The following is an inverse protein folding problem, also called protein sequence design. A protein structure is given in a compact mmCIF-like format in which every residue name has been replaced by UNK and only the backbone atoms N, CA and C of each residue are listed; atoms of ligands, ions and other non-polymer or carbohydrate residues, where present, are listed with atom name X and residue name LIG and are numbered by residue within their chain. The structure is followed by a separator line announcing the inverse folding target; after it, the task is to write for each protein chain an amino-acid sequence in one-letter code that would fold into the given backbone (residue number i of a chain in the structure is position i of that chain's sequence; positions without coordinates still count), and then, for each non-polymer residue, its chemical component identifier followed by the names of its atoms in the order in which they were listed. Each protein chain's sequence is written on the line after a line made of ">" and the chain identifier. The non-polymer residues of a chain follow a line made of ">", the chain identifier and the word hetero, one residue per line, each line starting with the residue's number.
data_IF_972802228316
#
_entry.id   IF_972802228316
#
_cell.length_a   1.000
_cell.length_b   1.000
_cell.length_c   1.000
_cell.angle_alpha   90.00
_cell.angle_beta   90.00
_cell.angle_gamma   90.00
#
_symmetry.space_group_name_H-M   'P 1'
#
loop_
_entity.id
_entity.type
_entity.pdbx_description
1 polymer ?
#
# COMPACT_ATOMS: atom_id res chain seq x y z
N UNK A 1 53.40 -25.58 30.28
CA UNK A 1 53.81 -25.26 28.37
C UNK A 1 52.39 -24.38 28.22
N UNK A 2 53.36 -23.20 27.51
CA UNK A 2 51.96 -22.49 27.48
C UNK A 2 52.12 -22.19 25.75
N UNK A 3 50.58 -22.18 25.62
CA UNK A 3 50.69 -21.23 23.67
C UNK A 3 49.01 -20.72 23.67
N UNK A 4 48.94 -19.80 23.94
CA UNK A 4 48.91 -18.95 22.48
C UNK A 4 47.02 -18.67 22.56
N UNK A 5 46.79 -17.01 23.67
CA UNK A 5 46.37 -16.06 22.72
C UNK A 5 45.46 -16.23 21.42
N UNK A 6 44.14 -15.65 21.47
CA UNK A 6 43.78 -15.40 20.36
C UNK A 6 42.72 -14.28 20.42
N UNK A 7 42.51 -13.22 20.99
CA UNK A 7 41.81 -12.14 20.70
C UNK A 7 42.07 -11.77 19.62
N UNK A 8 40.11 -11.67 18.96
CA UNK A 8 40.01 -11.16 17.68
C UNK A 8 38.72 -10.41 17.50
N UNK A 9 39.26 -8.93 17.43
CA UNK A 9 37.99 -7.74 17.86
C UNK A 9 37.58 -7.70 16.47
N UNK A 10 36.48 -7.47 16.12
CA UNK A 10 35.79 -7.43 14.51
C UNK A 10 35.08 -5.92 15.02
N UNK A 11 36.11 -4.84 14.13
CA UNK A 11 35.24 -4.05 13.65
C UNK A 11 34.64 -3.43 13.01
N UNK A 12 33.72 -2.22 13.35
CA UNK A 12 32.08 -1.99 12.54
C UNK A 12 32.18 -1.53 11.67
N UNK A 13 30.98 -1.75 10.85
CA UNK A 13 30.82 -1.37 9.47
C UNK A 13 29.73 -0.61 10.04
N UNK A 14 30.38 0.89 9.71
CA UNK A 14 29.38 2.53 9.66
C UNK A 14 29.04 2.32 8.43
N UNK A 15 27.65 2.10 7.76
CA UNK A 15 27.26 2.28 6.51
C UNK A 15 27.19 4.25 6.09
N UNK A 16 27.25 4.43 5.80
CA UNK A 16 27.34 6.27 5.45
C UNK A 16 26.50 6.21 4.44
N UNK A 17 24.99 6.87 4.57
CA UNK A 17 23.92 7.21 4.09
C UNK A 17 24.81 8.57 2.95
N UNK A 18 24.49 8.11 1.49
CA UNK A 18 24.24 9.46 0.57
C UNK A 18 23.71 10.40 0.76
N UNK A 19 24.33 12.09 0.94
CA UNK A 19 23.46 13.11 0.64
C UNK A 19 22.59 12.91 -0.75
N UNK A 20 21.57 13.06 -0.58
CA UNK A 20 20.62 13.72 -1.62
C UNK A 20 20.55 15.38 -1.63
N UNK A 21 21.40 15.54 -2.49
CA UNK A 21 21.53 16.90 -3.37
C UNK A 21 20.22 17.75 -4.09
N UNK A 22 19.49 18.74 -3.04
CA UNK A 22 18.90 19.41 -3.96
C UNK A 22 19.30 19.76 -5.16
N UNK A 23 18.14 19.96 -6.32
CA UNK A 23 17.83 20.66 -7.51
C UNK A 23 17.23 21.49 -7.51
N UNK A 24 17.33 22.33 -6.94
CA UNK A 24 16.13 23.64 -7.90
C UNK A 24 16.79 24.00 -9.24
N UNK A 25 15.90 24.17 -9.58
CA UNK A 25 15.69 24.56 -11.57
C UNK A 25 14.27 25.06 -11.66
N UNK A 26 14.43 26.78 -10.97
CA UNK A 26 13.44 27.59 -11.62
C UNK A 26 13.80 27.67 -13.53
N UNK A 27 12.97 27.84 -14.09
CA UNK A 27 12.91 28.45 -15.10
C UNK A 27 11.41 28.85 -15.94
N UNK A 28 11.10 29.94 -15.95
CA UNK A 28 9.50 30.25 -16.52
C UNK A 28 9.97 30.78 -17.97
N UNK A 29 9.05 30.66 -19.11
CA UNK A 29 8.38 32.02 -19.09
C UNK A 29 6.53 31.66 -19.46
N UNK A 30 5.69 32.37 -19.23
CA UNK A 30 5.94 34.12 -19.73
C UNK A 30 5.64 34.22 -21.19
N UNK A 31 4.45 33.43 -22.00
CA UNK A 31 3.75 34.54 -22.54
C UNK A 31 3.22 34.47 -22.62
N UNK A 32 2.44 35.99 -22.58
CA UNK A 32 0.73 36.44 -22.82
C UNK A 32 0.01 36.03 -24.18
N UNK A 33 -1.18 36.72 -24.56
CA UNK A 33 -1.97 36.41 -25.17
C UNK A 33 -1.90 37.18 -26.01
N UNK A 34 -1.97 36.77 -27.93
CA UNK A 34 -2.48 37.94 -28.82
C UNK A 34 -3.93 38.06 -29.03
N UNK A 35 -4.53 39.02 -28.25
CA UNK A 35 -5.88 39.50 -28.70
C UNK A 35 -5.30 40.36 -29.99
N UNK A 36 -5.65 40.31 -31.13
CA UNK A 36 -5.70 41.56 -31.85
C UNK A 36 -7.58 41.27 -32.28
N UNK A 37 -7.83 42.97 -32.11
CA UNK A 37 -8.82 43.78 -32.30
C UNK A 37 -8.76 44.51 -33.62
N UNK A 38 -9.93 44.64 -34.19
CA UNK A 38 -10.91 45.74 -34.74
C UNK A 38 -10.08 46.14 -36.07
N UNK A 39 -10.80 46.47 -37.04
CA UNK A 39 -10.49 47.91 -38.03
C UNK A 39 -11.33 47.89 -39.21
N UNK A 40 -12.31 48.40 -38.89
CA UNK A 40 -13.48 49.04 -40.36
C UNK A 40 -12.74 49.73 -41.29
N UNK A 41 -13.21 49.64 -42.59
CA UNK A 41 -12.77 50.62 -44.10
C UNK A 41 -13.26 50.02 -45.43
N UNK A 42 -14.02 51.75 -45.57
CA UNK A 42 -14.48 51.83 -46.46
C UNK A 42 -14.12 52.34 -47.29
N UNK A 43 -14.35 52.31 -48.93
CA UNK A 43 -14.24 53.45 -49.88
C UNK A 43 -14.06 52.55 -51.05
N UNK A 44 -14.76 52.43 -52.16
CA UNK A 44 -14.73 53.81 -52.91
C UNK A 44 -14.26 53.94 -54.27
N UNK A 45 -14.45 53.66 -55.45
CA UNK A 45 -14.41 54.39 -56.39
C UNK A 45 -12.99 53.90 -57.58
N UNK A 46 -13.11 53.29 -58.40
CA UNK A 46 -13.00 53.77 -59.86
C UNK A 46 -13.03 52.85 -61.00
N UNK A 47 -14.10 53.24 -62.01
CA UNK A 47 -14.12 54.02 -62.89
C UNK A 47 -12.90 53.93 -64.39
N UNK A 48 -13.13 53.03 -65.01
CA UNK A 48 -12.82 53.19 -66.64
C UNK A 48 -13.51 52.27 -67.29
N UNK A 49 -14.33 52.91 -68.42
CA UNK A 49 -14.50 53.73 -69.68
C UNK A 49 -13.27 52.43 -70.61
N UNK A 50 -13.84 51.78 -71.98
CA UNK A 50 -14.24 52.43 -72.90
C UNK A 50 -15.02 51.66 -73.97
N UNK A 51 -14.90 51.77 -75.33
CA UNK A 51 -15.16 51.19 -76.84
C UNK A 51 -15.90 49.84 -76.44
N UNK A 52 -16.95 49.64 -77.22
CA UNK A 52 -17.13 50.68 -78.74
C UNK A 52 -18.53 50.23 -79.10
N UNK A 53 -19.16 51.18 -79.30
CA UNK A 53 -20.39 51.76 -80.23
C UNK A 53 -20.09 50.71 -81.47
N UNK A 54 -21.18 50.29 -81.99
CA UNK A 54 -21.66 50.09 -83.71
C UNK A 54 -22.23 48.78 -84.05
N UNK A 55 -23.40 48.59 -83.78
CA UNK A 55 -24.26 47.89 -84.82
C UNK A 55 -25.49 47.74 -83.92
N UNK A 56 -26.04 49.22 -82.90
CA UNK A 56 -27.44 48.77 -82.65
C UNK A 56 -28.31 49.38 -83.60
N UNK A 57 -28.03 50.30 -84.16
CA UNK A 57 -29.07 51.29 -85.20
C UNK A 57 -29.63 50.31 -86.74
N UNK A 58 -28.92 49.07 -86.87
CA UNK A 58 -30.21 48.16 -88.33
C UNK A 58 -30.90 47.27 -87.35
N UNK A 59 -30.89 46.83 -86.24
CA UNK A 59 -31.93 45.99 -85.28
C UNK A 59 -33.52 46.80 -85.04
N UNK A 60 -33.23 48.19 -84.76
CA UNK A 60 -35.04 48.32 -84.73
C UNK A 60 -36.24 48.52 -85.94
N UNK A 61 -35.45 49.46 -86.47
CA UNK A 61 -36.36 48.60 -88.30
C UNK A 61 -36.29 47.64 -88.27
N UNK A 62 -35.74 46.89 -88.26
CA UNK A 62 -36.42 45.45 -88.41
C UNK A 62 -37.37 44.81 -87.15
N UNK A 63 -37.59 45.17 -86.51
CA UNK A 63 -38.36 44.65 -85.33
C UNK A 63 -39.80 45.47 -85.27
N UNK A 64 -39.78 47.13 -85.92
CA UNK A 64 -41.13 47.49 -85.99
C UNK A 64 -42.02 46.77 -87.02
N UNK A 65 -40.93 46.42 -88.32
CA UNK A 65 -42.11 45.67 -89.44
C UNK A 65 -42.49 44.43 -88.82
N UNK A 66 -42.28 43.79 -87.91
CA UNK A 66 -42.95 42.69 -87.61
C UNK A 66 -43.63 42.41 -86.66
N UNK A 67 -44.22 43.25 -85.60
CA UNK A 67 -45.03 44.04 -84.49
C UNK A 67 -46.09 44.14 -85.32
N UNK A 68 -46.67 44.20 -86.37
CA UNK A 68 -47.74 44.40 -87.27
C UNK A 68 -48.71 43.50 -87.03
N UNK A 69 -48.50 42.07 -86.86
CA UNK A 69 -49.13 41.06 -87.31
C UNK A 69 -49.19 40.20 -86.21
N UNK A 70 -48.72 40.76 -84.46
CA UNK A 70 -48.90 39.65 -83.27
C UNK A 70 -50.08 40.05 -82.87
N UNK A 71 -50.98 38.47 -82.72
CA UNK A 71 -52.29 38.89 -82.04
C UNK A 71 -51.57 38.69 -80.24
N UNK A 72 -53.26 39.30 -80.11
CA UNK A 72 -52.69 39.57 -78.60
C UNK A 72 -52.45 38.14 -77.70
N UNK A 73 -52.68 36.88 -78.19
CA UNK A 73 -52.32 36.13 -77.52
C UNK A 73 -50.73 35.57 -77.31
N UNK A 74 -50.03 36.09 -77.89
CA UNK A 74 -48.19 35.87 -78.39
C UNK A 74 -47.49 36.84 -77.43
N UNK A 75 -48.13 38.11 -76.71
CA UNK A 75 -47.75 39.08 -75.82
C UNK A 75 -47.75 38.24 -74.60
N UNK A 76 -48.92 37.51 -74.24
CA UNK A 76 -49.21 37.07 -73.11
C UNK A 76 -48.31 35.81 -72.66
N UNK A 77 -48.32 34.64 -73.86
CA UNK A 77 -46.94 33.79 -73.93
C UNK A 77 -45.51 34.40 -73.10
N UNK A 78 -45.45 35.49 -74.18
CA UNK A 78 -44.18 36.50 -73.75
C UNK A 78 -44.14 36.74 -72.61
N UNK A 79 -44.70 37.34 -71.92
CA UNK A 79 -44.96 37.71 -70.39
C UNK A 79 -44.74 37.06 -69.50
N UNK A 80 -45.55 35.73 -69.56
CA UNK A 80 -45.58 34.89 -69.01
C UNK A 80 -43.93 34.08 -68.96
N UNK A 81 -43.36 33.87 -69.81
CA UNK A 81 -41.46 33.42 -70.19
C UNK A 81 -41.06 34.14 -69.30
N UNK A 82 -41.02 35.52 -69.74
CA UNK A 82 -40.42 36.34 -68.63
C UNK A 82 -40.61 36.12 -67.15
N UNK A 83 -41.87 36.13 -67.22
CA UNK A 83 -42.16 35.97 -65.61
C UNK A 83 -41.48 34.77 -65.03
N UNK A 84 -41.13 33.14 -65.73
CA UNK A 84 -41.02 32.41 -65.49
C UNK A 84 -39.54 32.28 -65.04
N UNK A 85 -39.06 33.27 -65.79
CA UNK A 85 -37.35 33.39 -66.47
C UNK A 85 -36.66 33.50 -65.08
N UNK A 86 -37.55 35.20 -64.41
CA UNK A 86 -37.02 36.13 -63.28
C UNK A 86 -37.19 34.93 -61.97
N UNK A 87 -38.65 34.05 -61.94
CA UNK A 87 -39.14 33.51 -60.98
C UNK A 87 -37.68 32.11 -60.65
N UNK A 88 -37.24 31.08 -61.91
CA UNK A 88 -36.34 30.77 -62.32
C UNK A 88 -34.66 31.21 -61.41
N UNK A 89 -34.65 32.58 -62.09
CA UNK A 89 -33.38 33.22 -61.61
C UNK A 89 -33.20 34.09 -59.72
N UNK A 90 -34.22 34.01 -59.09
CA UNK A 90 -34.39 34.55 -58.13
C UNK A 90 -34.49 32.84 -57.35
N UNK A 91 -34.88 32.07 -57.90
CA UNK A 91 -34.61 30.75 -56.84
C UNK A 91 -33.46 29.63 -56.93
N UNK A 92 -32.80 29.96 -57.99
CA UNK A 92 -31.27 29.96 -58.23
C UNK A 92 -30.38 30.30 -56.84
N UNK A 93 -30.72 31.93 -57.07
CA UNK A 93 -29.94 32.92 -55.83
C UNK A 93 -30.26 32.31 -54.42
N UNK A 94 -31.50 31.93 -54.01
CA UNK A 94 -31.95 31.77 -53.03
C UNK A 94 -31.09 30.54 -52.36
N UNK A 95 -31.11 29.36 -53.77
CA UNK A 95 -30.17 28.12 -53.62
C UNK A 95 -28.73 28.58 -52.95
N UNK A 96 -28.11 29.21 -54.16
CA UNK A 96 -26.76 29.66 -53.38
C UNK A 96 -26.32 30.01 -52.35
N UNK A 97 -27.45 30.92 -51.69
CA UNK A 97 -27.76 31.34 -50.36
C UNK A 97 -27.68 30.19 -49.54
N UNK A 98 -28.41 28.93 -49.76
CA UNK A 98 -28.50 27.98 -48.62
C UNK A 98 -26.64 27.31 -48.56
N UNK A 99 -26.54 26.78 -50.13
CA UNK A 99 -25.00 26.44 -50.24
C UNK A 99 -24.18 27.17 -49.83
N UNK A 100 -23.60 28.39 -49.81
CA UNK A 100 -22.90 29.08 -49.45
C UNK A 100 -22.85 28.94 -47.79
N UNK A 101 -23.84 29.12 -46.70
CA UNK A 101 -24.54 28.97 -45.82
C UNK A 101 -24.09 27.59 -45.10
N UNK A 102 -23.90 26.49 -45.43
CA UNK A 102 -23.80 24.88 -45.81
C UNK A 102 -22.10 24.97 -46.15
N UNK A 103 -21.78 25.27 -46.78
CA UNK A 103 -20.06 25.66 -46.28
C UNK A 103 -19.47 26.49 -45.07
N UNK A 104 -19.86 27.35 -44.68
CA UNK A 104 -19.38 28.16 -43.27
C UNK A 104 -20.15 26.98 -42.57
N UNK A 105 -20.21 26.15 -42.86
CA UNK A 105 -20.61 25.22 -41.49
C UNK A 105 -19.90 24.09 -41.44
N UNK A 106 -19.29 23.94 -42.76
CA UNK A 106 -18.23 22.69 -42.68
C UNK A 106 -17.45 23.33 -41.86
N UNK A 107 -16.52 24.40 -42.10
CA UNK A 107 -15.66 25.01 -41.20
C UNK A 107 -15.74 25.28 -39.57
N UNK A 108 -16.74 25.68 -39.18
CA UNK A 108 -17.48 25.08 -37.88
C UNK A 108 -17.30 23.82 -36.84
N UNK A 109 -18.04 23.55 -38.06
CA UNK A 109 -17.91 21.46 -37.85
C UNK A 109 -16.73 21.09 -37.24
N UNK A 110 -15.85 21.52 -38.46
CA UNK A 110 -14.31 20.87 -38.18
C UNK A 110 -13.89 21.80 -36.94
N UNK A 111 -14.07 23.32 -36.83
CA UNK A 111 -13.65 23.53 -35.55
C UNK A 111 -14.13 22.54 -34.48
N UNK A 112 -14.88 22.51 -34.33
CA UNK A 112 -15.87 21.50 -33.38
C UNK A 112 -15.24 20.35 -32.98
N UNK A 113 -15.20 19.64 -33.92
CA UNK A 113 -14.47 18.09 -34.49
C UNK A 113 -12.87 18.54 -33.48
N UNK A 114 -12.13 19.44 -34.21
CA UNK A 114 -10.88 19.66 -33.36
C UNK A 114 -11.04 20.04 -31.50
N UNK A 115 -11.83 20.89 -31.70
CA UNK A 115 -12.41 21.01 -30.30
C UNK A 115 -12.67 20.01 -29.09
N UNK A 116 -13.87 19.04 -29.50
CA UNK A 116 -13.66 17.93 -29.26
C UNK A 116 -12.95 16.90 -28.83
N UNK A 117 -12.38 16.41 -30.10
CA UNK A 117 -10.82 15.45 -30.08
C UNK A 117 -9.85 16.18 -28.99
N UNK A 118 -9.44 17.14 -28.96
CA UNK A 118 -8.36 17.74 -28.06
C UNK A 118 -9.06 17.99 -26.75
N UNK A 119 -10.11 17.82 -26.46
CA UNK A 119 -11.17 17.55 -25.15
C UNK A 119 -11.10 15.90 -24.55
N UNK A 120 -11.25 14.97 -26.07
CA UNK A 120 -11.55 13.80 -25.77
C UNK A 120 -9.90 13.09 -25.38
N UNK A 121 -8.47 13.72 -26.23
CA UNK A 121 -7.68 13.71 -25.72
C UNK A 121 -6.68 14.26 -24.21
N UNK A 122 -7.05 15.40 -23.74
CA UNK A 122 -6.99 15.84 -22.50
C UNK A 122 -7.90 15.06 -21.27
N UNK A 123 -9.04 14.30 -21.50
CA UNK A 123 -9.86 13.55 -20.75
C UNK A 123 -8.56 12.33 -20.68
N UNK A 124 -8.76 11.33 -21.82
CA UNK A 124 -7.84 10.83 -21.90
C UNK A 124 -6.16 10.52 -21.14
N UNK A 125 -5.67 11.20 -21.29
CA UNK A 125 -4.30 12.30 -20.67
C UNK A 125 -4.41 11.83 -18.94
N UNK A 126 -5.75 12.80 -18.87
CA UNK A 126 -6.09 12.71 -17.13
C UNK A 126 -6.75 11.21 -16.75
N UNK A 127 -6.81 10.53 -17.53
CA UNK A 127 -7.42 9.49 -17.03
C UNK A 127 -6.28 8.54 -16.89
N UNK A 128 -4.85 8.31 -17.85
CA UNK A 128 -3.71 7.49 -17.85
C UNK A 128 -3.03 8.07 -16.54
N UNK A 129 -2.78 9.44 -16.64
CA UNK A 129 -2.42 9.93 -15.39
C UNK A 129 -3.02 9.47 -13.36
N UNK A 130 -4.38 9.56 -14.01
CA UNK A 130 -5.26 8.92 -12.20
C UNK A 130 -4.76 7.41 -12.17
N UNK A 131 -4.77 6.85 -13.56
CA UNK A 131 -4.44 5.00 -13.57
C UNK A 131 -3.09 5.11 -12.85
N UNK A 132 -1.80 6.37 -13.63
CA UNK A 132 -0.62 5.89 -13.20
C UNK A 132 -0.65 6.03 -11.40
N UNK A 133 -1.69 7.74 -10.94
CA UNK A 133 -1.57 7.36 -9.69
C UNK A 133 -1.78 6.68 -9.05
N UNK A 134 -2.89 5.87 -9.33
CA UNK A 134 -3.46 4.67 -8.46
C UNK A 134 -2.55 3.52 -8.89
N UNK A 135 -1.81 3.14 -9.33
CA UNK A 135 -0.86 2.21 -9.14
C UNK A 135 0.11 2.24 -8.45
N UNK A 136 0.78 3.31 -8.46
CA UNK A 136 1.61 4.01 -7.50
C UNK A 136 1.30 4.17 -6.28
N UNK A 137 -0.16 4.11 -5.63
CA UNK A 137 -0.87 4.33 -4.70
C UNK A 137 -1.03 2.87 -3.85
N UNK A 138 -1.24 1.82 -4.84
CA UNK A 138 -1.52 0.41 -4.67
C UNK A 138 -0.18 -0.55 -4.34
N UNK A 139 1.09 0.13 -5.25
CA UNK A 139 2.32 -0.59 -4.79
C UNK A 139 3.09 0.22 -3.61
N UNK A 140 2.40 1.58 -3.33
CA UNK A 140 3.04 2.31 -1.76
C UNK A 140 2.42 1.51 -0.79
N UNK A 141 0.79 1.64 -1.05
CA UNK A 141 -0.10 0.49 0.17
C UNK A 141 0.49 -0.56 0.67
N UNK A 142 1.09 -1.44 -0.60
CA UNK A 142 1.58 -2.73 -0.35
C UNK A 142 2.85 -2.78 0.50
N UNK A 143 3.59 -2.03 -0.24
CA UNK A 143 5.45 -1.81 0.91
C UNK A 143 4.84 -1.50 2.16
N UNK A 144 4.04 -0.56 2.23
CA UNK A 144 3.50 -0.23 3.72
C UNK A 144 3.14 -1.27 4.71
N UNK A 145 1.96 -2.10 4.29
CA UNK A 145 1.59 -3.19 4.86
C UNK A 145 2.75 -4.38 4.76
N UNK A 146 3.62 -4.21 4.05
CA UNK A 146 4.87 -5.19 4.17
C UNK A 146 5.63 -4.77 5.33
N UNK A 147 5.55 -3.56 5.11
CA UNK A 147 6.62 -2.90 6.35
C UNK A 147 5.80 -2.84 7.55
N UNK A 148 4.46 -2.51 7.39
CA UNK A 148 3.73 -3.12 9.35
C UNK A 148 4.29 -4.33 9.71
N UNK A 149 4.10 -5.67 8.72
CA UNK A 149 4.03 -6.14 8.95
C UNK A 149 5.71 -7.11 9.51
N UNK A 150 6.63 -6.12 9.11
CA UNK A 150 8.12 -6.68 9.55
C UNK A 150 8.04 -6.49 10.38
N UNK A 151 7.61 -4.75 10.72
CA UNK A 151 7.61 -4.46 11.79
C UNK A 151 7.42 -4.96 12.81
N UNK A 152 5.64 -5.42 13.05
CA UNK A 152 4.73 -6.31 13.89
C UNK A 152 6.14 -7.41 14.51
N UNK A 153 6.85 -7.75 13.50
CA UNK A 153 7.18 -9.14 14.02
C UNK A 153 8.65 -8.88 14.62
N UNK A 154 9.37 -7.69 14.48
CA UNK A 154 10.16 -7.42 15.05
C UNK A 154 9.95 -6.86 16.44
N UNK A 155 8.69 -6.47 16.86
CA UNK A 155 8.36 -6.26 17.90
C UNK A 155 7.42 -7.24 18.64
N UNK A 156 7.57 -7.80 18.45
CA UNK A 156 6.57 -8.91 18.79
C UNK A 156 7.24 -8.94 20.86
N UNK A 157 6.31 -10.32 21.16
CA UNK A 157 6.57 -10.02 22.36
C UNK A 157 7.69 -11.97 22.55
N UNK A 158 8.48 -11.98 23.69
CA UNK A 158 9.41 -12.93 23.20
C UNK A 158 9.69 -13.42 24.90
N UNK A 159 9.29 -14.34 25.28
CA UNK A 159 8.87 -14.58 26.40
C UNK A 159 10.49 -15.89 26.84
N UNK A 160 11.33 -15.29 27.56
CA UNK A 160 12.43 -16.27 28.26
C UNK A 160 12.42 -16.70 29.42
N UNK A 161 13.04 -17.78 29.79
CA UNK A 161 13.04 -18.14 31.07
C UNK A 161 14.98 -17.73 31.45
N UNK A 162 14.88 -17.01 32.51
CA UNK A 162 16.35 -16.42 32.77
C UNK A 162 16.97 -17.49 34.09
N UNK A 163 16.36 -17.95 34.88
CA UNK A 163 16.95 -18.85 35.76
C UNK A 163 15.29 -19.70 36.63
N UNK A 164 15.96 -20.42 37.49
CA UNK A 164 15.57 -20.83 38.18
C UNK A 164 15.76 -20.42 39.91
N UNK A 165 14.97 -20.18 40.80
CA UNK A 165 15.21 -19.22 41.88
C UNK A 165 15.06 -20.51 43.45
N UNK A 166 16.06 -21.07 43.88
CA UNK A 166 15.41 -22.23 44.97
C UNK A 166 15.13 -21.21 46.55
N UNK A 167 14.03 -21.57 47.19
CA UNK A 167 13.93 -20.78 48.30
C UNK A 167 13.83 -21.78 49.30
N UNK A 168 14.62 -21.46 50.49
CA UNK A 168 14.18 -22.46 51.52
C UNK A 168 12.78 -22.07 52.51
N UNK A 169 12.00 -23.89 52.81
CA UNK A 169 10.79 -23.68 53.39
C UNK A 169 11.38 -24.06 54.46
N UNK A 170 10.77 -23.30 55.78
CA UNK A 170 11.18 -23.67 56.82
C UNK A 170 9.66 -24.84 57.80
N UNK A 171 9.28 -25.26 58.76
CA UNK A 171 8.71 -25.95 59.06
C UNK A 171 8.79 -25.50 60.69
N UNK A 172 8.77 -24.41 61.72
CA UNK A 172 9.49 -24.10 62.73
C UNK A 172 10.83 -23.99 62.40
N UNK A 173 11.58 -24.83 63.12
CA UNK A 173 12.98 -24.41 63.42
C UNK A 173 14.02 -25.24 62.01
N UNK A 174 13.01 -26.36 61.34
CA UNK A 174 13.43 -27.32 60.48
C UNK A 174 13.14 -27.09 59.09
N UNK A 175 14.10 -27.34 57.69
CA UNK A 175 13.76 -27.39 56.70
C UNK A 175 13.02 -28.41 56.20
N UNK A 176 12.62 -27.73 55.60
CA UNK A 176 11.44 -29.21 54.82
C UNK A 176 11.77 -28.90 53.87
N UNK A 177 12.23 -28.00 52.56
CA UNK A 177 12.38 -28.27 51.40
C UNK A 177 12.45 -27.10 51.02
N UNK A 178 12.93 -26.53 49.38
CA UNK A 178 12.92 -25.80 48.91
C UNK A 178 11.70 -25.36 48.20
N UNK A 179 11.06 -24.12 47.91
CA UNK A 179 10.31 -23.37 47.03
C UNK A 179 10.82 -23.19 45.49
N UNK A 180 10.57 -23.87 44.86
CA UNK A 180 11.62 -23.36 42.97
C UNK A 180 10.61 -22.84 42.77
N UNK A 181 11.13 -21.84 42.12
CA UNK A 181 10.49 -20.90 41.09
C UNK A 181 11.31 -20.25 40.07
N UNK A 182 10.79 -20.29 38.47
CA UNK A 182 11.55 -19.93 37.93
C UNK A 182 11.09 -18.67 37.28
N UNK A 183 11.98 -18.01 37.05
CA UNK A 183 12.01 -16.27 36.81
C UNK A 183 12.06 -16.27 34.87
N UNK A 184 10.61 -15.98 34.62
CA UNK A 184 10.53 -15.84 33.36
C UNK A 184 10.55 -14.30 33.29
N UNK A 185 10.53 -13.61 32.00
CA UNK A 185 11.03 -12.22 31.37
C UNK A 185 10.13 -12.05 29.83
N UNK A 186 9.67 -10.68 29.58
CA UNK A 186 9.44 -10.55 28.32
C UNK A 186 10.26 -9.71 27.39
N UNK A 187 11.28 -10.30 26.71
CA UNK A 187 12.48 -9.63 26.28
C UNK A 187 12.21 -9.18 25.05
N UNK A 188 10.81 -9.47 24.85
CA UNK A 188 10.15 -8.65 23.08
C UNK A 188 9.73 -7.01 23.13
N UNK A 189 9.43 -6.25 22.48
CA UNK A 189 8.91 -5.13 22.10
C UNK A 189 7.49 -4.66 22.70
N UNK A 190 6.96 -5.70 22.57
CA UNK A 190 5.31 -5.83 23.08
C UNK A 190 4.57 -6.33 24.74
N UNK A 191 3.74 -6.55 25.08
CA UNK A 191 3.39 -7.19 25.81
C UNK A 191 2.90 -8.18 25.32
N UNK A 192 2.86 -9.65 26.16
CA UNK A 192 2.57 -11.14 26.22
C UNK A 192 1.19 -10.69 26.76
N UNK A 193 0.14 -11.38 26.04
CA UNK A 193 -1.36 -11.69 26.18
C UNK A 193 -1.57 -13.09 26.71
N UNK A 194 -2.74 -13.25 27.17
CA UNK A 194 -3.07 -14.55 27.36
C UNK A 194 -2.12 -15.24 28.20
N UNK A 195 -1.14 -14.69 28.87
CA UNK A 195 0.45 -15.56 29.19
C UNK A 195 -0.47 -16.61 30.20
N UNK A 196 0.18 -17.71 30.21
CA UNK A 196 -0.30 -19.06 30.80
C UNK A 196 1.11 -20.21 31.16
N UNK A 197 1.41 -20.81 32.13
CA UNK A 197 2.22 -21.58 32.15
C UNK A 197 1.66 -22.64 33.25
N UNK A 198 2.53 -23.82 33.03
CA UNK A 198 2.55 -25.25 33.72
C UNK A 198 3.74 -25.68 33.96
N UNK A 199 4.23 -26.23 35.26
CA UNK A 199 5.53 -26.58 35.53
C UNK A 199 5.37 -27.79 36.37
N UNK A 200 6.20 -28.69 36.58
CA UNK A 200 6.16 -30.11 37.56
C UNK A 200 7.91 -30.33 37.64
N UNK A 201 7.93 -30.89 39.03
CA UNK A 201 9.18 -31.40 39.37
C UNK A 201 8.90 -33.37 39.33
N UNK A 202 10.05 -33.50 38.44
CA UNK A 202 9.87 -34.85 38.63
C UNK A 202 11.12 -35.54 39.01
N UNK A 203 10.71 -36.59 39.83
CA UNK A 203 12.01 -37.63 40.58
C UNK A 203 12.86 -38.30 40.17
N UNK A 204 12.62 -38.50 39.14
CA UNK A 204 13.50 -39.19 37.63
C UNK A 204 13.19 -38.91 36.23
N UNK A 205 14.37 -39.73 35.55
CA UNK A 205 13.97 -38.33 33.68
C UNK A 205 12.88 -38.95 33.48
N UNK A 206 12.15 -38.19 33.28
CA UNK A 206 10.49 -37.73 32.15
C UNK A 206 11.07 -38.35 30.72
N UNK A 207 10.36 -39.93 31.12
CA UNK A 207 10.52 -40.47 29.39
C UNK A 207 9.37 -40.21 28.64
N UNK A 208 9.21 -39.70 27.14
CA UNK A 208 7.93 -39.73 26.67
C UNK A 208 8.19 -40.91 26.08
N UNK A 209 6.55 -41.44 25.71
CA UNK A 209 6.26 -42.57 24.92
C UNK A 209 7.23 -42.97 23.42
N UNK A 210 8.04 -41.75 23.15
CA UNK A 210 8.91 -41.90 21.63
C UNK A 210 10.59 -42.48 22.42
N UNK A 211 10.54 -42.12 23.92
CA UNK A 211 12.12 -42.98 24.52
C UNK A 211 13.10 -41.26 24.33
N UNK A 212 12.73 -40.40 23.75
CA UNK A 212 13.22 -39.20 23.91
C UNK A 212 13.08 -38.40 25.74
N UNK A 213 14.37 -37.97 26.19
CA UNK A 213 14.52 -37.52 27.04
C UNK A 213 13.78 -36.33 27.51
N UNK A 214 13.13 -36.02 28.59
CA UNK A 214 12.10 -34.80 28.29
C UNK A 214 11.93 -34.23 27.36
N UNK A 215 10.39 -34.55 26.38
CA UNK A 215 9.65 -33.69 25.72
C UNK A 215 8.31 -33.51 25.84
N UNK A 216 8.14 -32.59 26.23
CA UNK A 216 6.69 -32.10 27.80
C UNK A 216 5.41 -31.91 27.06
N UNK A 217 5.45 -32.88 27.60
CA UNK A 217 3.51 -33.56 27.43
C UNK A 217 3.00 -32.88 28.70
N UNK A 218 3.00 -31.87 28.75
CA UNK A 218 2.22 -30.68 29.85
C UNK A 218 1.07 -30.72 28.63
N UNK A 219 0.05 -31.06 29.22
CA UNK A 219 -1.29 -30.56 28.28
C UNK A 219 -1.40 -28.84 28.76
N UNK A 220 -1.73 -28.45 27.39
CA UNK A 220 -2.47 -27.37 28.07
C UNK A 220 -3.58 -27.22 28.94
N UNK A 221 -4.36 -26.47 29.70
CA UNK A 221 -5.15 -26.68 31.00
C UNK A 221 -6.67 -25.90 30.26
N UNK A 222 -7.21 -26.81 30.04
CA UNK A 222 -8.33 -25.64 29.46
C UNK A 222 -9.14 -24.33 30.31
N UNK A 223 -8.50 -23.90 31.28
CA UNK A 223 -8.75 -22.78 31.86
C UNK A 223 -7.50 -21.88 31.92
N UNK A 224 -7.47 -20.90 31.27
CA UNK A 224 -6.53 -19.74 30.77
C UNK A 224 -7.21 -18.44 32.03
N UNK A 225 -6.10 -18.17 32.73
CA UNK A 225 -6.43 -17.03 33.45
C UNK A 225 -5.22 -16.31 33.06
N UNK A 226 -6.04 -14.72 32.17
CA UNK A 226 -5.48 -13.41 31.70
C UNK A 226 -4.16 -13.18 32.41
N UNK A 227 -3.19 -13.21 32.32
CA UNK A 227 -1.92 -12.43 32.49
C UNK A 227 -0.95 -11.74 31.61
N UNK A 228 -1.11 -10.35 32.13
CA UNK A 228 -0.59 -9.22 31.02
C UNK A 228 1.36 -9.42 31.83
N UNK A 229 2.32 -9.76 30.10
CA UNK A 229 3.31 -9.77 30.62
C UNK A 229 4.10 -8.73 29.76
N UNK A 230 4.29 -7.51 30.74
CA UNK A 230 5.05 -6.30 29.91
C UNK A 230 6.30 -6.23 29.67
N UNK A 231 7.25 -6.02 28.88
CA UNK A 231 8.57 -5.97 28.23
C UNK A 231 9.40 -5.59 29.56
N UNK A 232 10.29 -6.43 30.17
CA UNK A 232 11.01 -6.21 30.84
C UNK A 232 10.96 -6.23 32.14
N UNK A 233 9.85 -6.58 32.91
CA UNK A 233 9.37 -6.74 33.70
C UNK A 233 9.40 -8.29 34.34
N UNK A 234 10.53 -9.16 35.15
CA UNK A 234 10.52 -10.13 35.67
C UNK A 234 9.14 -10.62 36.42
N UNK A 235 8.48 -11.75 35.73
CA UNK A 235 7.83 -12.46 36.89
C UNK A 235 8.10 -14.26 37.36
N UNK A 236 8.07 -13.56 38.54
CA UNK A 236 8.25 -15.02 39.62
C UNK A 236 7.03 -15.80 39.63
N UNK A 237 6.92 -16.91 39.42
CA UNK A 237 5.72 -17.31 39.24
C UNK A 237 5.36 -18.36 40.84
N UNK A 238 4.26 -19.44 40.63
CA UNK A 238 4.06 -19.94 41.60
C UNK A 238 4.77 -21.16 42.11
N UNK A 239 5.30 -21.12 43.48
CA UNK A 239 6.15 -22.16 43.73
C UNK A 239 5.99 -23.68 43.30
N UNK A 240 6.76 -24.26 43.11
CA UNK A 240 5.94 -25.92 43.28
C UNK A 240 7.84 -26.02 43.94
N UNK A 241 7.81 -26.54 45.41
CA UNK A 241 8.22 -27.12 46.65
C UNK A 241 9.02 -28.39 46.22
N UNK A 242 10.23 -28.67 46.35
CA UNK A 242 11.48 -29.76 46.33
C UNK A 242 11.27 -30.05 47.70
N UNK A 243 11.18 -31.14 47.89
CA UNK A 243 10.84 -32.11 49.16
C UNK A 243 12.89 -32.11 49.88
N UNK A 244 12.73 -32.06 50.96
CA UNK A 244 14.18 -32.46 51.25
C UNK A 244 14.65 -33.52 51.21
N UNK A 245 13.67 -34.71 50.90
CA UNK A 245 14.05 -36.35 51.00
C UNK A 245 14.60 -36.47 49.51
N UNK A 246 13.81 -36.07 48.81
CA UNK A 246 13.98 -35.83 47.47
C UNK A 246 15.79 -35.52 46.89
N UNK A 247 15.44 -34.49 47.60
CA UNK A 247 17.37 -33.67 47.20
C UNK A 247 17.89 -34.46 47.83
N UNK A 248 18.12 -34.29 49.00
CA UNK A 248 19.02 -35.63 49.90
C UNK A 248 19.36 -36.82 48.63
N UNK A 249 18.65 -37.43 48.36
CA UNK A 249 18.50 -38.60 47.32
C UNK A 249 19.25 -38.19 46.24
N UNK A 250 19.26 -37.15 45.55
CA UNK A 250 19.55 -36.60 44.75
C UNK A 250 21.21 -36.52 44.74
N UNK A 251 21.43 -35.36 46.07
CA UNK A 251 22.59 -35.06 46.14
C UNK A 251 23.93 -36.73 46.73
N UNK A 252 23.02 -37.74 46.94
CA UNK A 252 23.52 -38.88 46.98
C UNK A 252 23.88 -40.03 46.05
N UNK A 253 23.66 -39.24 44.48
CA UNK A 253 23.19 -39.90 43.08
C UNK A 253 22.13 -40.94 43.07
N UNK A 254 21.61 -41.14 44.16
CA UNK A 254 20.38 -41.86 44.30
C UNK A 254 18.98 -41.85 43.25
N UNK A 255 18.92 -40.16 42.98
CA UNK A 255 17.67 -40.08 41.53
C UNK A 255 18.57 -38.51 41.51
N UNK A 256 17.63 -38.37 39.86
CA UNK A 256 17.55 -37.48 39.36
C UNK A 256 16.34 -36.47 39.47
N UNK A 257 16.66 -35.27 39.46
CA UNK A 257 15.54 -33.90 39.67
C UNK A 257 15.35 -33.30 38.63
N UNK A 258 14.38 -33.55 38.04
CA UNK A 258 13.82 -33.15 36.23
C UNK A 258 12.76 -31.55 36.72
N UNK A 259 12.97 -30.66 36.29
CA UNK A 259 12.09 -29.95 36.50
C UNK A 259 11.64 -29.27 35.08
N UNK A 260 10.16 -29.32 34.59
CA UNK A 260 9.71 -29.15 33.39
C UNK A 260 8.76 -28.51 33.49
N UNK A 261 8.90 -27.01 32.13
CA UNK A 261 7.55 -26.61 32.28
C UNK A 261 7.37 -26.02 30.84
N UNK A 262 6.05 -25.54 30.94
CA UNK A 262 5.58 -25.00 29.38
C UNK A 262 4.92 -23.84 29.74
N UNK A 263 5.38 -22.83 28.84
CA UNK A 263 4.74 -20.98 28.46
C UNK A 263 3.69 -21.49 27.26
N UNK A 264 2.56 -20.93 27.41
CA UNK A 264 1.72 -20.23 26.12
C UNK A 264 1.20 -18.58 26.61
N UNK A 265 1.01 -17.75 25.34
CA UNK A 265 1.17 -16.74 25.45
C UNK A 265 0.67 -16.69 23.98
N UNK A 266 -0.08 -15.22 23.89
CA UNK A 266 0.05 -14.57 22.46
C UNK A 266 0.37 -13.09 22.56
N UNK A 267 0.75 -12.90 21.31
CA UNK A 267 0.85 -10.97 21.35
C UNK A 267 -0.04 -9.86 21.29
N UNK A 268 0.32 -9.30 21.58
CA UNK A 268 -0.68 -7.84 21.70
C UNK A 268 -1.38 -7.61 20.15
N UNK A 269 -1.00 -8.22 19.22
CA UNK A 269 -1.50 -8.33 17.83
C UNK A 269 -2.60 -9.24 17.94
N UNK A 270 -3.95 -8.22 17.24
CA UNK A 270 -4.86 -9.16 16.82
C UNK A 270 -4.39 -10.64 15.78
N UNK A 271 -5.09 -11.64 15.67
CA UNK A 271 -4.83 -12.57 15.02
C UNK A 271 -3.62 -13.35 14.69
N UNK A 272 -2.81 -13.03 15.70
CA UNK A 272 -1.44 -13.68 16.02
C UNK A 272 -1.88 -15.47 16.13
N UNK A 273 -1.38 -15.97 15.98
CA UNK A 273 -0.95 -17.61 16.52
C UNK A 273 -0.51 -17.43 17.78
N UNK A 274 -0.72 -18.93 19.56
CA UNK A 274 -0.45 -18.73 20.24
C UNK A 274 0.70 -19.02 19.87
N UNK A 275 2.01 -18.67 20.83
CA UNK A 275 3.26 -18.94 20.80
C UNK A 275 3.30 -19.98 22.30
N UNK A 276 4.02 -20.81 22.13
CA UNK A 276 4.49 -21.37 23.24
C UNK A 276 6.03 -21.76 23.44
N UNK A 277 6.34 -21.96 24.49
CA UNK A 277 7.97 -22.09 25.32
C UNK A 277 7.93 -23.37 26.06
N UNK A 278 8.68 -24.28 25.78
CA UNK A 278 9.35 -25.42 26.94
C UNK A 278 10.02 -25.83 26.93
N UNK A 279 10.42 -25.85 28.67
CA UNK A 279 11.80 -26.16 28.93
C UNK A 279 12.13 -27.67 30.19
N UNK A 280 12.86 -27.95 30.09
CA UNK A 280 13.51 -29.11 30.89
C UNK A 280 14.87 -28.98 31.35
N UNK A 281 14.93 -28.84 32.38
CA UNK A 281 16.21 -28.80 33.70
C UNK A 281 16.85 -29.73 34.66
N UNK A 282 17.99 -29.79 34.34
CA UNK A 282 18.17 -30.90 35.58
C UNK A 282 18.87 -30.07 36.64
N UNK A 283 18.19 -30.55 37.90
CA UNK A 283 18.81 -30.19 39.36
C UNK A 283 19.46 -30.61 40.39
N UNK A 284 21.18 -30.06 40.36
CA UNK A 284 21.63 -30.35 41.14
C UNK A 284 22.19 -30.04 42.36
N UNK A 285 22.16 -30.36 43.44
CA UNK A 285 22.22 -30.44 45.02
C UNK A 285 23.42 -30.71 45.25
N UNK A 286 24.37 -28.90 45.40
CA UNK A 286 25.62 -29.57 45.54
C UNK A 286 25.52 -29.31 47.41
N UNK A 287 25.18 -28.19 47.72
CA UNK A 287 25.44 -28.01 49.19
C UNK A 287 24.01 -27.82 49.66
N UNK A 288 23.19 -28.58 50.31
CA UNK A 288 21.70 -28.39 51.24
C UNK A 288 21.57 -27.70 52.45
N UNK A 289 23.06 -27.39 53.14
CA UNK A 289 23.06 -26.43 53.87
C UNK A 289 22.97 -24.95 53.93
N UNK A 290 23.94 -24.88 52.52
CA UNK A 290 24.30 -23.64 52.13
C UNK A 290 23.22 -23.22 50.95
N UNK A 291 21.90 -24.11 50.51
CA UNK A 291 20.68 -23.91 49.92
C UNK A 291 21.09 -23.45 48.38
N UNK A 292 22.64 -24.49 47.88
CA UNK A 292 23.60 -23.70 46.45
C UNK A 292 22.67 -25.55 45.88
N UNK A 293 22.25 -24.93 44.35
CA UNK A 293 22.22 -26.00 43.33
C UNK A 293 22.33 -25.06 42.33
N UNK A 294 22.65 -25.93 41.35
CA UNK A 294 22.51 -25.98 39.95
C UNK A 294 21.63 -26.87 38.97
N UNK A 295 21.12 -25.61 38.17
CA UNK A 295 19.98 -25.73 37.48
C UNK A 295 20.82 -25.91 35.40
N UNK A 296 20.60 -27.15 35.34
CA UNK A 296 21.71 -27.56 33.58
C UNK A 296 20.26 -27.85 32.84
N UNK A 297 20.33 -26.65 31.87
CA UNK A 297 19.49 -26.86 30.87
C UNK A 297 19.31 -28.33 30.01
N UNK A 298 18.53 -28.95 29.57
CA UNK A 298 18.29 -30.62 29.21
C UNK A 298 17.69 -30.18 27.88
N UNK A 299 17.01 -29.27 27.57
CA UNK A 299 16.17 -28.83 26.46
C UNK A 299 15.51 -27.82 26.73
N UNK A 300 15.09 -27.44 25.50
CA UNK A 300 14.58 -25.91 25.45
C UNK A 300 14.41 -25.56 24.16
N UNK A 301 12.47 -25.54 23.90
CA UNK A 301 11.78 -25.54 22.83
C UNK A 301 11.22 -24.38 22.24
N UNK A 302 11.38 -23.78 21.18
CA UNK A 302 10.62 -22.48 20.99
C UNK A 302 9.70 -22.51 19.31
N UNK A 303 8.63 -22.33 19.64
CA UNK A 303 7.76 -22.07 18.35
C UNK A 303 8.18 -20.52 16.97
#
# INVERSE_FOLDING_TARGET
>A
MPSEENTSAQKGHREAHPPHAGKASSIYPESEPQIVTGGDGEGAHKDTRHEKNGRRDKLYDKLNSLVRRVEVTDWIVAICTIVIAIATVVSVVIVKGQLDEMKSSSSQADQLVAAATMQANAIKDLRDLASGQLLTLQEQLGAMKKQQEITQIQMRANIRREGIVAKPVMAGIDKVGWNLNSVLRNVGGTDATDFFMIWKIFPDEPKTSDGRTCPIIIKPLDRRFPMLMTPGQPVTQAAIMLRMEDAVRAKQGIQDIYVVGRVEYRDVFNGTKTHNYAWCVHVVPHDLEKDEFSFLNVSEERD
#
